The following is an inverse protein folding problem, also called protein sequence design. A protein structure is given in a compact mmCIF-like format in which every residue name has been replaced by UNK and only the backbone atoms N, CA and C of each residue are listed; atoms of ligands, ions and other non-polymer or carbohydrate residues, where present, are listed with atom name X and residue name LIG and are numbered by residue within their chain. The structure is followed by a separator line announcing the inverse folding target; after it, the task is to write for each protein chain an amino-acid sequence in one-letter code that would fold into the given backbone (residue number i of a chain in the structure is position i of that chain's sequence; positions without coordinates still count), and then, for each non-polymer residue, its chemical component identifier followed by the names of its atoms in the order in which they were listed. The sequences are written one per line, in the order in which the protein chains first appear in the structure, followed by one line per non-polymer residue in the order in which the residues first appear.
data_IF_691479888614
#
_entry.id   IF_691479888614
#
_cell.length_a   1.000
_cell.length_b   1.000
_cell.length_c   1.000
_cell.angle_alpha   90.00
_cell.angle_beta   90.00
_cell.angle_gamma   90.00
#
_symmetry.space_group_name_H-M   'P 1'
#
loop_
_entity.id
_entity.type
_entity.pdbx_description
1 polymer ?
#
# COMPACT_ATOMS: atom_id res chain seq x y z
N UNK A 1 -22.27 2.13 4.74
CA UNK A 1 -21.31 2.20 6.50
C UNK A 1 -20.18 2.49 5.02
N UNK A 2 -19.54 3.75 5.35
CA UNK A 2 -18.07 3.80 4.46
C UNK A 2 -17.18 2.66 5.54
N UNK A 3 -16.43 1.33 5.25
CA UNK A 3 -15.19 0.99 5.85
C UNK A 3 -14.30 2.02 5.45
N UNK A 4 -13.64 2.51 6.44
CA UNK A 4 -12.47 3.01 7.02
C UNK A 4 -11.39 2.22 5.52
N UNK A 5 -11.22 2.86 4.42
CA UNK A 5 -10.52 2.36 3.37
C UNK A 5 -8.67 2.47 3.70
N UNK A 6 -8.02 1.45 4.23
CA UNK A 6 -6.73 1.84 4.19
C UNK A 6 -6.31 1.70 2.78
N UNK A 7 -4.91 2.99 2.92
CA UNK A 7 -4.49 3.32 1.80
C UNK A 7 -3.23 2.94 1.94
N UNK A 8 -2.62 3.33 3.25
CA UNK A 8 -0.98 3.08 3.03
C UNK A 8 -1.07 1.10 3.43
N UNK A 9 0.13 0.70 3.12
CA UNK A 9 0.82 -0.62 3.28
C UNK A 9 2.42 -0.57 3.42
N UNK A 10 2.45 -1.00 4.91
CA UNK A 10 4.19 -0.98 5.41
C UNK A 10 4.73 -2.38 4.83
N UNK A 11 6.15 -2.20 4.98
CA UNK A 11 6.74 -2.89 4.58
C UNK A 11 8.12 -2.74 5.45
N UNK A 12 9.01 -4.26 5.93
CA UNK A 12 9.83 -3.97 6.31
C UNK A 12 9.94 -5.06 7.43
N UNK A 13 11.58 -5.54 7.54
CA UNK A 13 11.80 -6.44 8.39
C UNK A 13 10.74 -7.23 9.52
N UNK A 14 10.07 -6.19 10.63
CA UNK A 14 9.58 -6.55 11.66
C UNK A 14 7.78 -5.92 11.33
N UNK A 15 7.75 -6.15 10.36
CA UNK A 15 5.91 -5.50 9.88
C UNK A 15 5.72 -5.69 8.74
N UNK A 16 4.94 -6.55 7.61
CA UNK A 16 4.50 -6.11 6.60
C UNK A 16 2.75 -5.98 6.44
N UNK A 17 2.39 -5.35 5.93
CA UNK A 17 0.75 -5.69 5.34
C UNK A 17 0.32 -6.17 4.38
N UNK A 18 1.54 -6.42 3.45
CA UNK A 18 1.29 -6.48 2.16
C UNK A 18 2.08 -8.33 2.02
N UNK A 19 1.74 -8.52 0.15
CA UNK A 19 2.54 -9.93 0.13
C UNK A 19 2.44 -9.73 -1.80
N UNK A 20 2.74 -11.17 -2.18
CA UNK A 20 2.96 -11.18 -3.79
C UNK A 20 1.32 -11.13 -4.17
N UNK A 21 0.74 -11.53 -3.76
CA UNK A 21 -1.05 -11.62 -4.44
C UNK A 21 -1.79 -10.68 -4.65
N UNK A 22 -1.30 -9.16 -3.60
CA UNK A 22 -1.81 -8.03 -3.59
C UNK A 22 -1.52 -7.29 -4.54
N UNK A 23 -1.20 -7.33 -6.09
CA UNK A 23 -0.49 -6.77 -7.01
C UNK A 23 -1.58 -5.75 -7.49
N UNK A 24 -2.70 -6.07 -7.43
CA UNK A 24 -3.49 -5.49 -8.21
C UNK A 24 -4.12 -3.97 -7.02
N UNK A 25 -3.40 -4.18 -5.59
CA UNK A 25 -4.22 -2.98 -4.68
C UNK A 25 -2.46 -2.21 -4.38
N UNK A 26 -1.27 -3.10 -4.28
CA UNK A 26 -0.36 -2.47 -4.33
C UNK A 26 0.96 -1.91 -5.35
N UNK A 27 0.04 -2.23 -6.43
CA UNK A 27 1.29 -2.62 -7.94
C UNK A 27 1.86 -3.58 -7.88
N UNK A 28 2.74 -4.51 -9.27
CA UNK A 28 3.83 -4.94 -9.18
C UNK A 28 5.15 -5.06 -8.50
N UNK A 29 5.55 -3.52 -8.24
CA UNK A 29 6.94 -3.26 -7.08
C UNK A 29 6.21 -3.00 -5.87
N UNK A 30 5.23 -2.56 -5.26
CA UNK A 30 4.85 -2.69 -3.87
C UNK A 30 4.29 -4.58 -3.64
N UNK A 31 3.99 -4.85 -4.03
CA UNK A 31 3.87 -6.91 -4.04
C UNK A 31 4.83 -7.47 -3.84
N UNK A 32 6.05 -7.38 -4.84
CA UNK A 32 7.10 -7.87 -4.48
C UNK A 32 8.02 -7.30 -3.44
N UNK A 33 7.91 -5.72 -2.84
CA UNK A 33 8.94 -5.33 -1.61
C UNK A 33 8.18 -6.29 -0.26
N UNK A 34 6.86 -6.11 -0.71
CA UNK A 34 6.14 -6.78 0.56
C UNK A 34 6.87 -7.84 0.77
N UNK A 35 6.76 -9.10 -0.21
CA UNK A 35 6.80 -10.67 -0.55
C UNK A 35 8.38 -10.40 0.20
N UNK A 36 9.34 -9.72 -0.60
CA UNK A 36 10.85 -9.63 -0.22
C UNK A 36 11.18 -9.64 1.37
N UNK A 37 10.31 -8.57 1.83
CA UNK A 37 10.22 -8.42 3.52
C UNK A 37 9.28 -9.68 4.15
N UNK A 38 8.58 -10.03 3.92
CA UNK A 38 7.91 -11.53 4.19
C UNK A 38 9.00 -12.41 4.27
N UNK A 39 9.77 -12.78 3.13
CA UNK A 39 10.57 -13.86 2.86
C UNK A 39 11.61 -13.48 3.89
N UNK A 40 12.28 -12.41 4.48
CA UNK A 40 13.05 -12.10 5.17
C UNK A 40 14.50 -11.36 4.31
N UNK A 41 14.22 -11.37 2.81
CA UNK A 41 15.29 -10.62 2.71
C UNK A 41 15.36 -9.10 3.17
N UNK A 42 16.95 -8.36 3.40
CA UNK A 42 17.18 -6.95 3.88
C UNK A 42 16.63 -6.00 2.58
N UNK A 43 15.49 -5.63 2.76
CA UNK A 43 15.09 -4.27 2.41
C UNK A 43 14.61 -3.15 3.03
N UNK A 44 15.27 -1.78 2.98
CA UNK A 44 14.48 -0.96 3.75
C UNK A 44 13.66 -1.45 3.88
N UNK A 45 12.83 -0.55 5.69
CA UNK A 45 11.52 -0.07 5.88
C UNK A 45 10.88 0.68 4.73
N UNK A 46 8.90 0.90 4.38
CA UNK A 46 8.88 1.55 3.78
C UNK A 46 7.38 1.22 3.55
N UNK A 47 6.55 1.73 2.48
CA UNK A 47 5.45 1.77 2.28
C UNK A 47 4.71 1.94 1.15
N UNK A 48 3.97 1.45 0.88
CA UNK A 48 2.89 1.37 -0.27
C UNK A 48 1.82 2.35 -0.09
N UNK A 49 1.65 3.00 -1.10
CA UNK A 49 0.32 3.98 -1.32
C UNK A 49 -0.50 2.98 -2.30
N UNK A 50 -2.26 2.61 -1.70
CA UNK A 50 -2.63 1.32 -2.75
C UNK A 50 -3.04 2.35 -4.09
N UNK A 51 -3.42 1.50 -5.15
CA UNK A 51 -4.35 1.77 -6.64
C UNK A 51 -5.30 2.13 -5.94
N UNK A 52 -6.14 2.35 -5.22
CA UNK A 52 -7.28 2.45 -4.66
C UNK A 52 -7.48 3.96 -4.21
N UNK A 53 -6.10 4.29 -3.69
CA UNK A 53 -5.98 6.03 -3.30
C UNK A 53 -5.96 6.58 -4.40
N UNK A 54 -5.14 6.34 -4.98
CA UNK A 54 -5.17 6.94 -6.79
C UNK A 54 -6.48 6.78 -7.48
N UNK A 55 -7.18 5.47 -7.98
CA UNK A 55 -8.38 5.98 -7.97
C UNK A 55 -9.59 7.10 -7.56
N UNK A 56 -9.67 6.92 -6.28
CA UNK A 56 -9.84 8.00 -5.35
C UNK A 56 -10.08 9.38 -5.71
N UNK A 57 -8.18 9.46 -5.63
CA UNK A 57 -7.57 10.83 -5.87
C UNK A 57 -8.08 11.25 -7.55
N UNK A 58 -8.23 10.59 -8.51
CA UNK A 58 -8.29 10.75 -9.60
C UNK A 58 -10.21 10.57 -9.72
N UNK A 59 -11.25 10.03 -9.24
CA UNK A 59 -12.35 10.74 -8.79
C UNK A 59 -12.27 12.23 -7.90
N UNK A 60 -11.97 12.44 -7.18
CA UNK A 60 -11.91 13.68 -6.45
C UNK A 60 -11.18 14.44 -6.94
N UNK A 61 -11.28 14.82 -8.36
CA UNK A 61 -10.50 16.24 -9.19
C UNK A 61 -8.77 16.26 -8.43
N UNK A 62 -8.13 15.23 -8.56
CA UNK A 62 -6.70 15.25 -8.40
C UNK A 62 -6.42 15.45 -6.70
N UNK A 63 -7.25 15.26 -5.55
CA UNK A 63 -7.10 16.10 -4.45
C UNK A 63 -7.07 14.44 -3.90
N UNK A 64 -6.69 14.49 -3.28
CA UNK A 64 -5.95 13.28 -1.88
C UNK A 64 -7.37 13.51 -0.89
N UNK A 65 -7.53 12.01 -0.69
CA UNK A 65 -8.49 11.62 0.28
C UNK A 65 -7.80 12.05 2.07
N UNK A 66 -8.66 12.68 2.36
CA UNK A 66 -7.96 13.31 3.88
C UNK A 66 -7.50 11.74 5.06
N UNK A 67 -8.50 10.89 4.65
CA UNK A 67 -8.24 9.70 5.10
C UNK A 67 -7.10 8.99 4.69
N UNK A 68 -5.97 9.60 3.97
CA UNK A 68 -5.00 9.04 3.71
C UNK A 68 -3.80 9.38 4.45
N UNK A 69 -3.96 10.76 5.26
CA UNK A 69 -2.73 11.47 6.09
C UNK A 69 -3.23 11.20 7.50
N UNK A 70 -4.43 10.84 7.87
CA UNK A 70 -4.45 9.85 9.28
C UNK A 70 -3.81 8.18 9.60
#
# INVERSE_FOLDING_TARGET
MAYLNKYVYRFGRFHTDGNKSMKELLGGKGANLAEMSTIGIPVPPGFTISTEACQQTVNNQMQWPDELFE
#
